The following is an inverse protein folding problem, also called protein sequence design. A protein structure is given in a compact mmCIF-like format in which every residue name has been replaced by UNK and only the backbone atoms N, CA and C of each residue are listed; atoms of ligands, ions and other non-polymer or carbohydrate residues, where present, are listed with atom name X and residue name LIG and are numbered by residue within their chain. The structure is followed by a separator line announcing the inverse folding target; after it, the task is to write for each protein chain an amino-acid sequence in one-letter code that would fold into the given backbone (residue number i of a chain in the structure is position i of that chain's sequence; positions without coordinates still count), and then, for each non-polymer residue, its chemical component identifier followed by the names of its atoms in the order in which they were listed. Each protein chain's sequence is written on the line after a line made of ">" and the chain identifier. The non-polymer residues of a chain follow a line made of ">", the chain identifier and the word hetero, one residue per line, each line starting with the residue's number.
data_IF_155578652422
#
_entry.id   IF_155578652422
#
_cell.length_a   1.000
_cell.length_b   1.000
_cell.length_c   1.000
_cell.angle_alpha   90.00
_cell.angle_beta   90.00
_cell.angle_gamma   90.00
#
_symmetry.space_group_name_H-M   'P 1'
#
loop_
_entity.id
_entity.type
_entity.pdbx_description
1 polymer ?
#
# COMPACT_ATOMS: atom_id res chain seq x y z
N UNK A 1 -23.51 -29.06 1.42
CA UNK A 1 -23.72 -28.22 3.03
C UNK A 1 -23.69 -27.08 3.10
N UNK A 2 -23.48 -26.43 2.54
CA UNK A 2 -22.65 -24.90 2.50
C UNK A 2 -23.35 -23.81 2.15
N UNK A 3 -24.78 -23.97 1.91
CA UNK A 3 -25.42 -22.38 1.24
C UNK A 3 -26.56 -21.98 2.06
N UNK A 4 -27.24 -22.38 3.18
CA UNK A 4 -28.10 -22.09 4.59
C UNK A 4 -27.72 -21.09 5.00
N UNK A 5 -26.33 -20.03 5.13
CA UNK A 5 -25.79 -19.47 5.92
C UNK A 5 -25.31 -17.78 5.29
N UNK A 6 -25.81 -17.82 4.58
CA UNK A 6 -24.62 -16.35 3.56
C UNK A 6 -25.43 -15.01 4.91
N UNK A 7 -26.53 -14.75 5.08
CA UNK A 7 -26.25 -13.64 5.76
C UNK A 7 -25.77 -13.33 7.71
N UNK A 8 -25.59 -14.61 8.25
CA UNK A 8 -24.40 -14.85 9.12
C UNK A 8 -23.33 -14.83 8.95
N UNK A 9 -22.84 -15.20 7.69
CA UNK A 9 -21.27 -14.85 7.24
C UNK A 9 -21.34 -13.19 6.29
N UNK A 10 -22.05 -12.70 6.77
CA UNK A 10 -21.99 -11.57 5.32
C UNK A 10 -22.19 -10.43 6.56
N UNK A 11 -23.08 -10.64 7.96
CA UNK A 11 -22.88 -10.09 8.91
C UNK A 11 -22.32 -9.95 9.78
N UNK A 12 -21.85 -11.18 10.61
CA UNK A 12 -20.85 -11.53 11.54
C UNK A 12 -19.37 -11.32 10.90
N UNK A 13 -18.87 -11.06 9.20
CA UNK A 13 -17.78 -11.03 8.62
C UNK A 13 -17.80 -9.54 8.57
N UNK A 14 -18.84 -8.67 8.74
CA UNK A 14 -18.53 -7.75 8.66
C UNK A 14 -18.41 -6.77 7.40
N UNK A 15 -19.08 -7.26 6.95
CA UNK A 15 -19.44 -7.04 5.23
C UNK A 15 -19.48 -5.52 4.74
N UNK A 16 -20.73 -5.20 6.10
CA UNK A 16 -21.61 -4.12 5.74
C UNK A 16 -20.38 -2.73 5.84
N UNK A 17 -19.52 -2.85 7.05
CA UNK A 17 -18.83 -2.28 7.68
C UNK A 17 -17.23 -1.74 6.54
N UNK A 18 -17.12 -3.13 5.95
CA UNK A 18 -16.00 -2.64 4.79
C UNK A 18 -16.61 -1.80 3.61
N UNK A 19 -17.89 -2.36 3.47
CA UNK A 19 -18.44 -1.71 2.25
C UNK A 19 -18.67 -0.20 2.56
N UNK A 20 -18.99 0.49 3.70
CA UNK A 20 -19.08 1.85 4.12
C UNK A 20 -17.89 2.45 3.96
N UNK A 21 -16.90 1.73 4.64
CA UNK A 21 -15.41 2.20 4.80
C UNK A 21 -14.79 2.12 2.92
N UNK A 22 -15.02 1.68 1.58
CA UNK A 22 -14.87 1.39 0.66
C UNK A 22 -15.52 2.34 -0.39
N UNK A 23 -16.68 2.80 0.06
CA UNK A 23 -17.48 4.05 -0.32
C UNK A 23 -16.92 4.97 0.07
N UNK A 24 -16.87 5.22 1.21
CA UNK A 24 -16.32 6.32 1.95
C UNK A 24 -14.77 6.61 1.39
N UNK A 25 -14.10 6.04 0.79
CA UNK A 25 -12.25 5.67 0.61
C UNK A 25 -12.87 6.72 -1.19
N UNK A 26 -13.67 6.05 -2.11
CA UNK A 26 -14.55 6.32 -3.25
C UNK A 26 -14.89 7.29 -3.62
N UNK A 27 -15.71 7.89 -2.32
CA UNK A 27 -16.98 9.11 -3.19
C UNK A 27 -16.38 10.50 -3.19
N UNK A 28 -14.77 10.33 -2.98
CA UNK A 28 -14.19 11.78 -3.37
C UNK A 28 -13.25 11.66 -4.44
N UNK A 29 -13.71 10.51 -5.69
CA UNK A 29 -13.06 10.12 -6.59
C UNK A 29 -13.91 9.50 -7.94
N UNK A 30 -15.06 9.53 -7.38
CA UNK A 30 -16.28 8.68 -8.42
C UNK A 30 -17.39 9.25 -8.36
N UNK A 31 -18.71 9.40 -9.13
CA UNK A 31 -19.66 9.84 -9.23
C UNK A 31 -20.29 8.93 -8.17
N UNK A 32 -21.38 9.67 -7.37
CA UNK A 32 -22.13 8.35 -6.18
C UNK A 32 -23.00 7.73 -7.17
N UNK A 33 -23.21 7.70 -8.53
CA UNK A 33 -24.08 7.22 -9.49
C UNK A 33 -22.84 5.52 -10.04
N UNK A 34 -22.16 5.96 -9.96
CA UNK A 34 -20.93 5.33 -10.24
C UNK A 34 -20.18 4.34 -9.23
N UNK A 35 -20.67 4.74 -7.86
CA UNK A 35 -20.26 3.55 -6.84
C UNK A 35 -20.41 1.94 -7.36
N UNK A 36 -21.70 1.46 -7.73
CA UNK A 36 -22.02 0.63 -7.90
C UNK A 36 -21.41 -0.24 -8.69
N UNK A 37 -20.96 0.67 -10.37
CA UNK A 37 -20.06 0.01 -11.41
C UNK A 37 -18.57 -0.07 -11.08
N UNK A 38 -18.32 1.30 -10.20
CA UNK A 38 -16.73 0.48 -9.39
C UNK A 38 -16.80 -0.40 -8.93
N UNK A 39 -17.53 -0.69 -8.18
CA UNK A 39 -17.37 -2.25 -7.31
C UNK A 39 -17.30 -2.83 -7.88
N UNK A 40 -18.58 -3.36 -9.25
CA UNK A 40 -18.93 -4.08 -9.87
C UNK A 40 -17.58 -4.50 -10.76
N UNK A 41 -16.48 -3.50 -11.19
CA UNK A 41 -15.12 -3.65 -11.39
C UNK A 41 -14.21 -4.26 -10.88
N UNK A 42 -13.82 -3.95 -9.66
CA UNK A 42 -12.90 -4.38 -8.60
C UNK A 42 -13.39 -5.47 -8.11
N UNK A 43 -15.19 -6.01 -7.93
CA UNK A 43 -15.22 -7.09 -7.95
C UNK A 43 -14.93 -8.41 -8.98
N UNK A 44 -14.47 -7.86 -10.18
CA UNK A 44 -14.06 -8.61 -11.75
C UNK A 44 -12.57 -8.95 -11.62
N UNK A 45 -12.71 -10.29 -10.55
CA UNK A 45 -11.48 -10.84 -10.50
C UNK A 45 -11.03 -11.06 -12.35
N UNK A 46 -9.76 -10.69 -12.89
CA UNK A 46 -9.27 -10.39 -13.92
C UNK A 46 -8.72 -11.62 -14.28
N UNK A 47 -9.42 -12.63 -14.89
CA UNK A 47 -9.27 -13.89 -15.94
C UNK A 47 -7.82 -13.55 -16.81
N UNK A 48 -6.65 -14.40 -16.71
CA UNK A 48 -5.88 -14.38 -17.05
C UNK A 48 -5.20 -15.71 -17.69
N UNK A 49 -4.37 -15.35 -18.71
CA UNK A 49 -3.54 -16.54 -19.72
C UNK A 49 -2.35 -16.68 -19.03
N UNK A 50 -1.03 -17.06 -18.70
CA UNK A 50 0.10 -17.27 -18.69
C UNK A 50 0.94 -17.94 -19.32
N UNK A 51 1.63 -17.47 -20.11
CA UNK A 51 2.89 -18.95 -21.11
C UNK A 51 4.62 -19.22 -19.34
N UNK A 52 4.28 -20.56 -19.07
CA UNK A 52 5.56 -20.51 -18.36
C UNK A 52 6.83 -20.65 -19.51
N UNK A 53 7.50 -20.55 -19.72
CA UNK A 53 9.04 -20.92 -20.50
C UNK A 53 9.33 -21.87 -19.91
N UNK A 54 9.60 -23.38 -20.28
CA UNK A 54 10.68 -24.16 -19.95
C UNK A 54 11.89 -23.98 -19.68
N UNK A 55 12.89 -24.19 -19.07
CA UNK A 55 14.10 -24.31 -18.91
C UNK A 55 14.88 -25.29 -19.61
N UNK A 56 15.40 -25.91 -20.11
CA UNK A 56 15.61 -25.01 -21.49
C UNK A 56 14.83 -24.54 -22.04
N UNK A 57 15.17 -23.35 -22.85
CA UNK A 57 14.66 -22.50 -23.68
C UNK A 57 14.14 -23.39 -24.85
N UNK A 58 14.31 -24.83 -24.94
CA UNK A 58 14.05 -25.75 -26.24
C UNK A 58 12.90 -26.69 -25.59
N UNK A 59 12.75 -26.76 -23.94
CA UNK A 59 11.30 -27.25 -23.79
C UNK A 59 9.82 -26.87 -23.67
N UNK A 60 8.51 -27.44 -23.57
CA UNK A 60 7.64 -27.01 -24.28
C UNK A 60 7.07 -25.80 -23.42
N UNK A 61 6.27 -24.96 -23.71
CA UNK A 61 5.87 -24.05 -22.87
C UNK A 61 4.51 -24.38 -22.46
N UNK A 62 4.22 -24.25 -21.10
CA UNK A 62 2.62 -24.39 -20.46
C UNK A 62 2.32 -23.00 -20.56
N UNK A 63 0.78 -23.23 -21.09
CA UNK A 63 -0.38 -22.13 -20.64
C UNK A 63 -0.90 -22.25 -19.55
N UNK A 64 -1.16 -21.27 -18.17
CA UNK A 64 -1.90 -21.51 -17.21
C UNK A 64 -3.21 -20.71 -17.48
N UNK A 65 -4.38 -20.74 -16.80
CA UNK A 65 -5.07 -20.07 -16.48
C UNK A 65 -4.57 -19.51 -15.04
N UNK A 66 -4.53 -17.97 -14.83
CA UNK A 66 -4.11 -17.51 -13.50
C UNK A 66 -5.17 -16.29 -12.92
N UNK A 67 -5.34 -16.33 -11.69
CA UNK A 67 -6.29 -15.56 -11.21
C UNK A 67 -5.40 -14.74 -9.94
N UNK A 68 -3.87 -14.85 -9.88
CA UNK A 68 -3.46 -14.39 -9.10
C UNK A 68 -2.08 -14.07 -9.40
N UNK A 69 -1.47 -14.32 -10.49
CA UNK A 69 0.21 -13.94 -10.46
C UNK A 69 -0.38 -13.35 -12.07
N UNK A 70 -0.16 -11.89 -12.26
CA UNK A 70 -0.30 -11.58 -13.32
C UNK A 70 0.64 -10.43 -13.51
N UNK A 71 1.68 -10.69 -14.68
CA UNK A 71 2.63 -9.77 -15.37
C UNK A 71 2.30 -8.57 -15.17
N UNK A 72 3.03 -7.45 -14.53
CA UNK A 72 2.96 -5.90 -14.43
C UNK A 72 3.26 -5.59 -15.69
N UNK A 73 4.06 -5.62 -16.43
CA UNK A 73 5.06 -5.67 -17.96
C UNK A 73 4.46 -6.75 -18.82
N UNK A 74 3.53 -6.30 -20.11
CA UNK A 74 3.36 -7.25 -21.38
C UNK A 74 4.45 -8.55 -21.00
N UNK A 75 4.21 -9.82 -21.20
CA UNK A 75 4.61 -10.89 -21.70
C UNK A 75 3.67 -10.72 -22.71
N UNK A 76 4.27 -11.82 -23.68
CA UNK A 76 3.90 -12.08 -25.38
C UNK A 76 2.70 -11.81 -25.78
N UNK A 77 2.54 -10.65 -26.76
CA UNK A 77 1.36 -9.94 -27.62
C UNK A 77 0.48 -11.56 -27.43
N UNK A 78 0.70 -12.53 -27.78
CA UNK A 78 -0.46 -13.15 -27.47
C UNK A 78 -1.19 -13.74 -26.23
N UNK A 79 -0.67 -13.56 -24.99
CA UNK A 79 -1.27 -13.36 -23.87
C UNK A 79 -1.79 -12.07 -23.76
N UNK A 80 -1.46 -11.41 -23.87
CA UNK A 80 -2.31 -9.72 -23.73
C UNK A 80 -3.11 -10.16 -24.78
N UNK A 81 -3.35 -10.37 -25.78
CA UNK A 81 -4.46 -10.14 -26.72
C UNK A 81 -5.33 -11.40 -26.70
N UNK A 82 -5.29 -12.45 -26.16
CA UNK A 82 -6.19 -13.56 -25.49
C UNK A 82 -6.93 -12.84 -24.55
N UNK A 83 -5.81 -12.48 -23.28
CA UNK A 83 -6.63 -11.78 -22.38
C UNK A 83 -7.60 -10.44 -22.90
N UNK A 84 -7.09 -9.57 -23.63
CA UNK A 84 -7.83 -8.57 -23.80
C UNK A 84 -9.10 -9.19 -24.78
N UNK A 85 -8.60 -10.39 -25.62
CA UNK A 85 -10.19 -10.96 -26.17
C UNK A 85 -11.25 -11.60 -25.22
N UNK A 86 -11.00 -12.18 -23.69
CA UNK A 86 -11.57 -12.62 -22.82
C UNK A 86 -12.32 -11.70 -22.06
N UNK A 87 -11.70 -10.07 -21.86
CA UNK A 87 -11.84 -9.34 -21.53
C UNK A 87 -12.66 -8.67 -22.16
N UNK A 88 -12.77 -8.59 -23.82
CA UNK A 88 -13.94 -8.18 -24.76
C UNK A 88 -15.29 -8.51 -24.78
N UNK A 89 -15.50 -9.77 -23.86
CA UNK A 89 -17.00 -9.67 -23.61
C UNK A 89 -17.62 -8.79 -22.66
N UNK A 90 -16.79 -7.92 -21.89
CA UNK A 90 -17.41 -6.57 -21.37
C UNK A 90 -16.85 -5.17 -21.55
N UNK A 91 -17.64 -5.00 -22.15
CA UNK A 91 -16.99 -3.25 -22.52
C UNK A 91 -16.00 -2.98 -23.68
N UNK A 92 -16.30 -2.31 -24.77
CA UNK A 92 -14.94 -1.64 -25.71
C UNK A 92 -13.97 -0.62 -25.20
N UNK A 93 -13.74 -0.32 -23.58
CA UNK A 93 -13.12 0.55 -23.44
C UNK A 93 -12.11 -0.34 -21.98
N UNK A 94 -12.33 -1.53 -21.67
CA UNK A 94 -11.40 -2.14 -20.30
C UNK A 94 -9.73 -1.08 -20.36
N UNK A 95 -9.93 -1.04 -19.26
CA UNK A 95 -8.41 -0.22 -18.75
C UNK A 95 -7.11 -1.21 -19.07
N UNK A 96 -6.34 -0.99 -19.56
CA UNK A 96 -5.18 -2.04 -19.33
C UNK A 96 -4.61 -2.90 -18.17
N UNK A 97 -4.45 -4.44 -18.47
CA UNK A 97 -4.79 -4.57 -17.28
C UNK A 97 -3.97 -4.69 -16.42
N UNK A 98 -2.83 -3.83 -16.01
CA UNK A 98 -1.88 -3.65 -14.87
C UNK A 98 -2.72 -2.64 -14.30
N UNK A 99 -3.30 -1.45 -14.89
CA UNK A 99 -4.37 -0.44 -14.60
C UNK A 99 -5.43 -1.53 -13.81
N UNK A 100 -6.35 -2.41 -14.14
CA UNK A 100 -7.27 -3.21 -13.26
C UNK A 100 -6.41 -4.15 -12.04
N UNK A 101 -5.22 -4.60 -12.14
CA UNK A 101 -5.03 -5.19 -11.44
C UNK A 101 -4.25 -4.24 -9.98
N UNK A 102 -4.58 -3.26 -10.31
CA UNK A 102 -3.80 -1.88 -9.48
C UNK A 102 -4.92 -1.45 -8.75
N UNK A 103 -6.19 -1.31 -9.23
CA UNK A 103 -7.47 -1.11 -8.89
C UNK A 103 -8.28 -2.16 -8.07
N UNK A 104 -8.19 -3.24 -8.51
CA UNK A 104 -8.48 -4.58 -7.94
C UNK A 104 -7.78 -4.46 -6.37
N UNK A 105 -6.14 -4.27 -6.56
CA UNK A 105 -5.54 -4.60 -5.22
C UNK A 105 -5.89 -3.11 -4.31
N UNK A 106 -5.94 -1.99 -4.79
CA UNK A 106 -6.41 -0.77 -4.06
C UNK A 106 -7.57 -1.13 -3.27
N UNK A 107 -8.34 -2.04 -3.59
CA UNK A 107 -9.62 -2.57 -2.92
C UNK A 107 -9.58 -3.76 -1.65
N UNK A 108 -10.83 -4.47 -1.11
CA UNK A 108 -10.59 -5.53 0.01
C UNK A 108 -10.86 -6.80 -0.91
N UNK A 109 -11.03 -6.92 -1.86
CA UNK A 109 -11.02 -7.75 -2.72
C UNK A 109 -9.90 -8.68 -3.59
N UNK A 110 -10.07 -9.32 -4.00
CA UNK A 110 -8.83 -9.62 -4.61
C UNK A 110 -8.44 -8.90 -5.59
N UNK A 111 -6.65 -8.95 -5.74
CA UNK A 111 -5.50 -9.84 -5.03
C UNK A 111 -5.72 -8.97 -3.72
N UNK A 112 -4.76 -10.06 -2.58
CA UNK A 112 -4.48 -9.43 -1.15
C UNK A 112 -2.99 -9.39 -1.26
N UNK A 113 -2.31 -9.64 -2.39
CA UNK A 113 -0.32 -9.47 -2.39
C UNK A 113 -0.29 -9.21 -3.82
N UNK A 114 0.06 -7.80 -4.10
CA UNK A 114 0.77 -7.71 -4.84
C UNK A 114 2.46 -7.52 -4.85
N UNK A 115 2.83 -8.32 -6.05
CA UNK A 115 4.59 -8.60 -6.43
C UNK A 115 4.97 -8.01 -7.58
N UNK A 116 5.58 -6.85 -7.52
CA UNK A 116 6.17 -5.72 -8.53
C UNK A 116 7.52 -5.84 -8.36
N UNK A 117 8.45 -5.46 -9.43
CA UNK A 117 9.94 -5.46 -9.66
C UNK A 117 9.97 -4.08 -10.32
N UNK A 118 11.12 -3.15 -10.34
CA UNK A 118 11.83 -1.83 -10.38
C UNK A 118 11.30 -1.00 -11.39
N UNK A 119 11.03 -2.39 -12.64
CA UNK A 119 9.93 -1.31 -13.91
C UNK A 119 8.62 -1.44 -13.93
N UNK A 120 8.14 -0.45 -13.86
CA UNK A 120 6.94 0.16 -13.74
C UNK A 120 6.13 0.75 -12.13
N UNK A 121 7.39 0.99 -11.91
CA UNK A 121 7.45 1.54 -10.28
C UNK A 121 6.63 2.90 -10.31
N UNK A 122 6.60 3.86 -11.25
CA UNK A 122 6.68 5.66 -11.05
C UNK A 122 5.00 5.32 -10.66
N UNK A 123 4.60 6.76 -10.05
CA UNK A 123 3.31 6.81 -10.03
C UNK A 123 1.83 6.26 -8.98
N UNK A 124 2.22 5.11 -9.00
CA UNK A 124 1.51 4.15 -8.19
C UNK A 124 1.56 4.00 -6.79
N UNK A 125 -0.19 4.41 -6.22
CA UNK A 125 -0.37 4.25 -4.88
C UNK A 125 -1.09 2.71 -4.65
N UNK A 126 -1.07 2.10 -3.41
CA UNK A 126 -1.12 1.12 -2.89
C UNK A 126 -1.72 1.65 -1.06
N UNK A 127 -2.01 2.28 -1.11
CA UNK A 127 -1.90 2.85 0.66
C UNK A 127 -3.66 2.54 1.05
N UNK A 128 -4.93 2.35 0.14
CA UNK A 128 -5.83 2.34 0.48
C UNK A 128 -6.22 1.12 1.35
N UNK A 129 -5.89 -0.13 0.94
CA UNK A 129 -5.79 -1.26 1.42
C UNK A 129 -4.53 -2.12 2.31
N UNK A 130 -3.77 -1.38 1.84
CA UNK A 130 -2.30 -1.86 2.45
C UNK A 130 -1.45 -0.97 2.97
N UNK A 131 -1.00 -1.78 4.03
CA UNK A 131 -0.33 -1.49 5.37
C UNK A 131 1.15 -2.14 5.40
N UNK A 132 1.43 -2.97 4.20
CA UNK A 132 2.39 -3.84 4.81
C UNK A 132 3.22 -3.90 3.96
N UNK A 133 4.49 -3.77 3.75
CA UNK A 133 5.45 -3.59 2.05
C UNK A 133 6.80 -5.06 3.14
N UNK A 134 6.91 -5.87 1.71
CA UNK A 134 7.92 -6.71 1.97
C UNK A 134 9.09 -6.01 0.96
N UNK A 135 10.35 -6.34 1.08
CA UNK A 135 11.62 -5.87 0.48
C UNK A 135 12.18 -7.17 0.08
N UNK A 136 11.89 -7.52 -0.88
CA UNK A 136 12.52 -9.13 -1.71
C UNK A 136 13.99 -8.81 -1.53
N UNK A 137 14.54 -7.34 -2.03
CA UNK A 137 15.61 -6.97 -2.92
C UNK A 137 15.63 -5.29 -2.04
N UNK A 138 16.73 -4.99 -1.44
CA UNK A 138 17.16 -3.91 -0.99
C UNK A 138 17.74 -2.29 -2.02
N UNK A 139 16.64 -1.78 -2.72
CA UNK A 139 17.11 -0.45 -3.22
C UNK A 139 18.82 -0.13 -2.79
N UNK A 140 19.13 0.36 -3.99
CA UNK A 140 20.98 1.40 -4.09
C UNK A 140 20.70 2.50 -2.88
N UNK A 141 19.46 2.90 -2.85
CA UNK A 141 20.04 4.54 -2.40
C UNK A 141 18.51 4.44 -1.79
N UNK A 142 18.35 5.48 -0.27
CA UNK A 142 17.79 5.73 0.49
C UNK A 142 16.27 6.69 0.21
N UNK A 143 16.66 7.31 -1.23
CA UNK A 143 15.26 8.16 -1.59
C UNK A 143 14.49 7.01 -2.61
N UNK A 144 15.07 6.19 -3.02
CA UNK A 144 14.30 5.49 -3.80
C UNK A 144 13.17 3.92 -2.47
N UNK A 145 14.31 3.64 -1.53
CA UNK A 145 13.31 2.92 -0.42
C UNK A 145 12.11 3.70 0.09
N UNK A 146 12.59 5.55 0.48
CA UNK A 146 11.29 6.29 0.42
C UNK A 146 10.27 6.28 -0.44
N UNK A 147 10.84 6.47 -1.66
CA UNK A 147 9.13 6.55 -2.37
C UNK A 147 8.65 4.65 -2.55
N UNK A 148 9.43 4.00 -2.44
CA UNK A 148 8.83 2.98 -2.73
C UNK A 148 7.42 2.49 -1.22
N UNK A 149 8.10 3.03 0.03
CA UNK A 149 7.36 2.53 1.30
C UNK A 149 6.44 3.93 1.15
N UNK A 150 6.37 4.91 0.26
CA UNK A 150 5.88 5.99 0.00
C UNK A 150 4.15 5.76 -0.41
N UNK A 151 4.60 4.49 -1.28
CA UNK A 151 2.90 3.89 -1.74
C UNK A 151 1.88 4.18 -1.41
N UNK A 152 2.66 2.92 -0.27
CA UNK A 152 1.77 2.64 1.44
C UNK A 152 1.38 3.69 2.15
N UNK A 153 2.06 4.93 2.08
CA UNK A 153 2.28 5.95 3.36
C UNK A 153 1.49 7.37 2.64
N UNK A 154 0.24 7.19 2.48
CA UNK A 154 -0.33 8.41 1.92
C UNK A 154 -2.08 8.85 2.83
N UNK A 155 -1.82 9.80 2.14
CA UNK A 155 -2.98 10.68 3.09
C UNK A 155 -4.00 9.70 2.92
N UNK A 156 -4.77 9.57 3.97
CA UNK A 156 -6.22 8.30 4.29
C UNK A 156 -5.95 7.27 4.38
N UNK A 157 -4.32 6.89 4.09
CA UNK A 157 -4.29 5.01 3.75
C UNK A 157 -4.48 4.55 5.17
N UNK A 158 -4.43 2.92 4.78
CA UNK A 158 -5.03 1.91 5.89
C UNK A 158 -3.86 1.92 7.15
N UNK A 159 -2.58 2.70 6.87
CA UNK A 159 -2.13 2.58 8.13
C UNK A 159 -2.48 3.92 9.29
N UNK A 160 -3.33 4.79 8.34
CA UNK A 160 -3.96 5.44 9.48
C UNK A 160 -5.50 5.06 9.87
N UNK A 161 -6.30 4.98 8.80
CA UNK A 161 -7.57 4.86 9.22
C UNK A 161 -7.77 3.38 10.13
N UNK A 162 -7.07 2.40 9.90
CA UNK A 162 -6.89 1.35 11.20
C UNK A 162 -6.45 2.03 12.71
N UNK A 163 -5.58 2.16 12.78
CA UNK A 163 -5.62 3.07 14.80
C UNK A 163 -6.51 4.33 14.74
N UNK A 164 -7.04 5.12 13.89
CA UNK A 164 -7.85 6.22 14.19
C UNK A 164 -9.11 5.43 14.46
N UNK A 165 -9.48 4.37 13.61
CA UNK A 165 -11.09 3.94 13.74
C UNK A 165 -11.04 3.06 15.28
N UNK A 166 -9.43 2.44 15.82
CA UNK A 166 -9.34 2.17 17.18
C UNK A 166 -9.95 3.27 17.90
N UNK A 167 -9.11 4.36 17.65
CA UNK A 167 -9.39 5.57 18.43
C UNK A 167 -10.63 5.99 18.73
N UNK A 168 -11.40 5.80 17.65
CA UNK A 168 -13.22 7.19 17.64
C UNK A 168 -13.85 5.85 17.40
N UNK A 169 -13.62 4.61 16.78
CA UNK A 169 -15.16 3.78 16.12
C UNK A 169 -16.05 3.86 17.11
N UNK A 170 -16.05 3.53 18.36
CA UNK A 170 -16.72 3.61 19.28
C UNK A 170 -18.14 4.77 19.34
N UNK A 171 -17.62 6.06 19.16
CA UNK A 171 -18.34 6.88 19.03
C UNK A 171 -18.59 7.51 17.99
N UNK A 172 -17.92 6.84 16.73
CA UNK A 172 -18.47 7.20 15.02
C UNK A 172 -19.54 6.32 15.17
N UNK A 173 -19.76 5.08 15.54
CA UNK A 173 -20.92 4.28 15.69
C UNK A 173 -22.14 4.53 16.39
N UNK A 174 -21.96 5.42 18.06
CA UNK A 174 -22.94 6.32 18.55
C UNK A 174 -23.47 7.09 17.57
N UNK A 175 -22.78 7.92 16.89
CA UNK A 175 -23.00 8.67 16.00
C UNK A 175 -23.70 8.74 14.66
N UNK A 176 -23.54 7.56 14.80
CA UNK A 176 -24.23 7.10 13.16
C UNK A 176 -25.82 6.58 13.21
N UNK A 177 -26.33 6.15 14.69
CA UNK A 177 -27.39 6.00 14.86
C UNK A 177 -28.26 7.71 14.43
N UNK A 178 -27.83 7.98 13.92
CA UNK A 178 -28.73 9.35 13.25
C UNK A 178 -29.18 9.41 11.69
N UNK A 179 -28.39 7.92 11.37
CA UNK A 179 -28.65 7.95 9.30
C UNK A 179 -27.66 8.19 9.20
N UNK A 180 -26.39 8.91 9.29
CA UNK A 180 -25.28 9.07 9.20
C UNK A 180 -24.35 7.79 8.96
N UNK A 181 -23.07 7.89 7.82
CA UNK A 181 -22.33 7.05 7.62
C UNK A 181 -21.71 6.97 9.13
N UNK A 182 -21.13 5.42 9.41
CA UNK A 182 -20.13 5.72 10.45
C UNK A 182 -18.95 6.09 10.07
N UNK A 183 -18.26 6.22 9.02
CA UNK A 183 -17.28 6.51 8.49
C UNK A 183 -17.08 8.14 8.48
N UNK A 184 -18.15 8.74 7.83
CA UNK A 184 -18.02 10.07 7.99
C UNK A 184 -17.93 10.54 9.30
N UNK A 185 -18.58 10.14 10.25
CA UNK A 185 -19.09 10.27 11.78
C UNK A 185 -17.12 10.30 12.44
N UNK A 186 -16.75 9.21 11.63
CA UNK A 186 -15.14 8.80 12.24
C UNK A 186 -14.32 10.30 11.75
N UNK A 187 -14.49 10.43 10.39
CA UNK A 187 -13.61 11.23 9.91
C UNK A 187 -13.89 12.73 10.56
N UNK A 188 -14.80 13.20 10.40
CA UNK A 188 -14.92 14.26 11.67
C UNK A 188 -14.86 14.38 12.93
N UNK A 189 -14.50 13.43 13.62
CA UNK A 189 -14.67 12.92 14.83
C UNK A 189 -12.20 13.01 15.12
N UNK A 190 -12.37 12.42 13.92
CA UNK A 190 -10.73 12.65 13.42
C UNK A 190 -10.64 13.65 13.57
N UNK A 191 -10.80 14.30 12.62
CA UNK A 191 -10.28 16.14 12.63
C UNK A 191 -10.75 16.79 13.60
N UNK A 192 -11.69 16.67 14.57
CA UNK A 192 -12.05 17.49 15.87
C UNK A 192 -10.86 17.34 17.15
N UNK A 193 -10.90 15.66 16.59
CA UNK A 193 -9.71 15.39 18.40
C UNK A 193 -8.47 15.42 17.95
N UNK A 194 -8.01 15.06 16.74
CA UNK A 194 -6.54 14.98 16.42
C UNK A 194 -5.61 15.74 15.50
N UNK A 195 -6.62 16.69 14.79
CA UNK A 195 -5.87 17.80 14.01
C UNK A 195 -4.52 18.53 15.19
N UNK A 196 -3.45 19.23 13.91
CA UNK A 196 -2.25 19.57 15.12
C UNK A 196 -1.86 20.78 14.14
N UNK A 197 -1.20 21.91 14.52
CA UNK A 197 -0.76 22.49 13.78
C UNK A 197 0.14 22.56 12.91
N UNK A 198 0.72 21.19 12.27
CA UNK A 198 1.69 20.75 11.02
C UNK A 198 -0.15 21.04 9.76
N UNK A 199 -0.95 20.62 9.81
CA UNK A 199 -1.50 20.21 9.57
C UNK A 199 -1.87 18.21 8.88
N UNK A 200 -0.69 17.92 8.97
CA UNK A 200 -0.69 16.39 8.59
C UNK A 200 -1.55 15.31 9.49
N UNK A 201 -1.62 15.90 10.61
CA UNK A 201 -2.60 14.51 11.97
C UNK A 201 -4.10 15.41 11.13
N UNK A 202 -5.20 14.46 11.24
CA UNK A 202 -4.88 12.57 11.57
C UNK A 202 -4.43 11.66 9.98
N UNK A 203 -4.72 12.45 8.90
CA UNK A 203 -4.73 11.60 7.73
C UNK A 203 -3.51 11.31 6.64
N UNK A 204 -2.32 12.17 7.37
CA UNK A 204 -0.97 11.71 6.82
C UNK A 204 -0.48 11.46 8.00
N UNK A 205 -0.85 11.29 9.06
CA UNK A 205 0.26 11.22 10.23
C UNK A 205 -0.65 10.79 11.27
N UNK A 206 -0.71 9.71 12.20
CA UNK A 206 -1.24 8.71 12.78
C UNK A 206 -0.57 8.31 14.48
N UNK A 207 -1.14 8.51 15.10
CA UNK A 207 -0.31 7.60 15.93
C UNK A 207 -0.37 5.81 15.82
N UNK A 208 0.69 5.45 15.76
CA UNK A 208 1.01 3.70 15.78
C UNK A 208 0.06 3.49 14.19
N UNK A 209 0.63 4.23 13.47
CA UNK A 209 0.29 4.58 12.04
C UNK A 209 1.57 3.65 11.37
N UNK A 210 2.72 3.68 11.93
CA UNK A 210 3.22 2.56 11.47
C UNK A 210 3.72 1.54 10.10
N UNK A 211 3.99 1.86 9.39
CA UNK A 211 5.03 0.51 8.04
C UNK A 211 5.20 -0.44 8.72
N UNK A 212 4.14 -1.85 8.65
CA UNK A 212 4.77 -3.11 8.81
C UNK A 212 5.78 -3.57 7.63
N UNK A 213 7.04 -3.48 8.33
CA UNK A 213 7.84 -4.32 7.09
C UNK A 213 8.58 -5.40 7.11
N UNK A 214 8.81 -5.92 6.09
CA UNK A 214 9.51 -7.03 6.04
C UNK A 214 10.95 -6.76 5.27
N UNK A 215 11.48 -7.59 5.66
CA UNK A 215 12.95 -7.44 4.94
C UNK A 215 13.34 -8.98 4.59
N UNK A 216 13.42 -9.73 3.56
CA UNK A 216 13.73 -10.95 3.04
C UNK A 216 15.46 -11.01 3.13
N UNK A 217 16.19 -11.37 4.82
CA UNK A 217 17.35 -11.50 4.39
C UNK A 217 17.59 -12.96 4.00
N UNK A 218 18.76 -13.05 3.55
CA UNK A 218 19.44 -14.43 3.42
C UNK A 218 20.23 -14.79 4.68
N UNK A 219 20.03 -16.39 5.64
CA UNK A 219 21.10 -16.56 6.06
C UNK A 219 22.90 -15.93 5.55
N UNK A 220 23.72 -15.33 6.52
CA UNK A 220 24.72 -14.90 6.45
C UNK A 220 24.94 -13.42 5.55
N UNK A 221 23.57 -13.20 4.96
CA UNK A 221 23.82 -11.80 4.35
C UNK A 221 24.65 -10.38 4.92
N UNK A 222 24.53 -9.50 3.99
CA UNK A 222 24.64 -8.19 4.60
C UNK A 222 23.45 -7.68 4.74
N UNK A 223 22.15 -8.20 4.20
CA UNK A 223 21.10 -7.28 3.98
C UNK A 223 20.34 -6.14 5.19
N UNK A 224 20.68 -7.18 6.25
CA UNK A 224 20.01 -6.09 7.69
C UNK A 224 21.07 -4.77 7.66
N UNK A 225 22.00 -5.47 8.00
CA UNK A 225 23.20 -4.22 8.12
C UNK A 225 22.99 -2.92 6.99
N UNK A 226 23.02 -3.35 5.45
CA UNK A 226 22.61 -2.53 4.67
C UNK A 226 21.47 -2.31 5.01
N UNK A 227 20.30 -2.52 5.35
CA UNK A 227 18.60 -2.05 5.62
C UNK A 227 18.98 -1.22 6.32
N UNK A 228 19.91 -1.63 7.35
CA UNK A 228 19.85 -0.30 8.79
C UNK A 228 20.88 1.02 8.17
N UNK A 229 21.75 0.74 7.46
CA UNK A 229 22.22 1.97 6.96
C UNK A 229 21.36 2.71 6.11
N UNK A 230 20.56 2.29 5.10
CA UNK A 230 19.56 2.78 4.48
C UNK A 230 18.28 3.49 4.77
N UNK A 231 18.05 3.07 6.21
CA UNK A 231 17.27 3.67 7.18
C UNK A 231 17.87 5.29 7.66
N UNK A 232 18.87 5.20 8.13
CA UNK A 232 20.09 5.85 8.85
C UNK A 232 20.28 6.89 7.62
N UNK A 233 20.81 6.79 6.93
CA UNK A 233 20.71 7.29 5.28
C UNK A 233 19.41 8.66 5.56
N UNK A 234 18.73 7.59 4.86
CA UNK A 234 17.03 8.64 5.18
C UNK A 234 17.02 9.95 5.15
N UNK A 235 17.34 9.48 6.92
CA UNK A 235 16.72 10.57 7.67
C UNK A 235 18.41 11.75 6.88
N UNK A 236 19.34 11.69 6.93
CA UNK A 236 20.55 12.25 6.44
C UNK A 236 19.94 13.41 5.05
N UNK A 237 19.51 12.25 3.98
CA UNK A 237 18.47 13.09 3.33
C UNK A 237 17.76 13.94 3.46
N UNK A 238 16.79 14.05 4.39
CA UNK A 238 16.02 14.47 5.08
C UNK A 238 16.36 16.25 5.57
N UNK A 239 17.07 15.70 6.43
CA UNK A 239 18.35 17.05 6.62
C UNK A 239 18.81 17.90 5.28
N UNK A 240 19.21 17.32 4.46
CA UNK A 240 19.85 17.74 3.02
C UNK A 240 18.40 18.56 2.04
N UNK A 241 17.23 18.06 2.25
CA UNK A 241 16.19 18.35 1.90
C UNK A 241 16.10 20.01 1.42
N UNK A 242 16.07 20.88 0.23
CA UNK A 242 16.48 21.94 -0.19
C UNK A 242 17.76 22.81 -0.33
N UNK A 243 19.04 21.77 0.22
CA UNK A 243 19.95 22.54 0.11
C UNK A 243 20.37 22.25 -1.31
N UNK A 244 21.22 23.11 -1.73
CA UNK A 244 22.19 22.32 -3.32
C UNK A 244 22.94 21.66 -3.20
N UNK A 245 23.45 20.26 -4.28
CA UNK A 245 23.95 19.76 -4.08
C UNK A 245 24.11 18.83 -2.75
N UNK A 246 22.44 18.06 -2.39
CA UNK A 246 21.71 17.44 -1.54
C UNK A 246 22.76 15.96 -0.97
N UNK A 247 23.19 15.41 -2.70
CA UNK A 247 23.78 14.13 -2.56
C UNK A 247 25.57 14.08 -1.46
N UNK A 248 25.97 15.22 -2.43
CA UNK A 248 27.60 15.38 -1.45
C UNK A 248 27.15 15.62 0.35
N UNK A 249 26.52 16.65 0.70
CA UNK A 249 25.75 16.62 1.78
C UNK A 249 25.38 15.37 2.51
N UNK A 250 25.07 13.88 2.22
CA UNK A 250 24.41 13.22 2.64
C UNK A 250 25.77 12.27 2.43
N UNK A 251 26.58 12.37 1.13
CA UNK A 251 27.73 11.16 1.59
C UNK A 251 28.59 11.69 2.39
N UNK A 252 28.92 12.98 2.33
CA UNK A 252 30.05 13.45 3.61
C UNK A 252 30.14 13.08 5.16
N UNK A 253 28.72 13.01 5.42
CA UNK A 253 28.65 12.64 7.18
C UNK A 253 28.46 10.88 6.73
N UNK A 254 28.49 10.37 5.73
CA UNK A 254 28.47 8.79 5.87
C UNK A 254 29.72 8.31 6.33
N UNK A 255 30.43 9.14 5.64
CA UNK A 255 32.01 9.27 6.38
C UNK A 255 32.39 8.77 7.68
N UNK A 256 31.41 9.50 8.94
CA UNK A 256 31.56 10.03 9.85
C UNK A 256 31.02 8.60 11.38
N UNK A 257 31.64 8.67 12.57
CA UNK A 257 31.50 7.89 13.60
C UNK A 257 29.64 7.80 13.73
N UNK A 258 29.35 6.40 14.44
CA UNK A 258 27.65 6.40 14.89
C UNK A 258 27.23 7.86 15.36
N UNK A 259 28.35 8.42 16.46
CA UNK A 259 27.51 9.38 16.97
C UNK A 259 27.17 10.72 16.32
N UNK A 260 28.42 10.77 15.05
CA UNK A 260 27.75 11.71 14.83
C UNK A 260 26.61 12.02 13.66
N UNK A 261 26.41 10.99 13.11
CA UNK A 261 24.64 9.90 12.79
C UNK A 261 23.86 10.73 14.01
N UNK A 262 23.98 10.17 14.74
CA UNK A 262 22.95 10.08 15.76
C UNK A 262 22.41 12.06 16.04
N UNK A 263 23.82 12.89 16.33
CA UNK A 263 23.81 14.12 16.68
C UNK A 263 23.13 14.81 15.13
N UNK A 264 23.34 14.59 14.19
CA UNK A 264 22.37 14.92 12.77
C UNK A 264 21.25 14.45 12.67
N UNK A 265 20.98 13.24 13.38
CA UNK A 265 19.49 12.58 13.38
C UNK A 265 18.24 13.53 13.77
N UNK A 266 19.16 13.73 15.13
CA UNK A 266 18.28 14.35 15.97
C UNK A 266 17.96 16.01 15.12
N UNK A 267 18.73 16.51 14.25
CA UNK A 267 18.21 17.91 13.51
C UNK A 267 17.46 17.16 12.29
N UNK A 268 17.01 16.06 12.00
CA UNK A 268 16.24 16.10 11.08
C UNK A 268 15.13 16.18 10.73
N UNK A 269 14.59 16.93 9.32
CA UNK A 269 13.05 16.38 9.21
C UNK A 269 12.82 15.48 9.58
N UNK A 270 12.63 15.08 10.63
CA UNK A 270 11.32 13.85 10.90
C UNK A 270 9.91 13.88 9.88
N UNK A 271 10.28 13.29 8.72
CA UNK A 271 8.64 13.12 8.29
C UNK A 271 8.53 11.93 8.10
N UNK A 272 8.41 11.31 8.93
CA UNK A 272 7.72 9.96 9.85
C UNK A 272 6.71 10.16 10.82
N UNK A 273 5.42 9.79 10.67
CA UNK A 273 4.76 9.87 11.50
C UNK A 273 5.19 9.63 13.42
N UNK A 274 5.03 10.74 14.20
CA UNK A 274 5.61 10.48 15.15
C UNK A 274 4.89 9.14 15.99
N UNK A 275 5.57 8.00 16.49
CA UNK A 275 5.42 7.24 17.04
C UNK A 275 5.40 7.75 18.42
N UNK A 276 4.26 7.71 19.14
CA UNK A 276 4.09 7.34 21.00
C UNK A 276 5.07 6.01 20.90
N UNK A 277 6.15 6.49 21.71
CA UNK A 277 7.05 5.17 21.98
C UNK A 277 7.22 3.96 21.33
N UNK A 278 7.93 3.18 20.78
CA UNK A 278 7.73 2.20 20.36
C UNK A 278 8.40 0.87 21.90
N UNK A 279 7.34 0.12 22.07
CA UNK A 279 7.25 -1.22 22.36
C UNK A 279 7.64 -2.25 21.84
N UNK A 280 9.16 -2.38 21.63
CA UNK A 280 10.21 -3.20 21.62
C UNK A 280 9.19 -4.92 21.43
N UNK A 281 9.04 -5.77 20.60
CA UNK A 281 8.70 -7.14 20.61
C UNK A 281 9.63 -7.37 19.59
N UNK A 282 10.31 -7.27 19.06
CA UNK A 282 11.11 -8.31 18.11
C UNK A 282 11.00 -9.98 18.23
N UNK A 283 10.13 -10.36 16.86
CA UNK A 283 10.09 -12.07 16.60
C UNK A 283 10.63 -12.09 15.60
N UNK A 284 11.31 -13.22 15.73
CA UNK A 284 12.07 -13.99 14.92
C UNK A 284 10.88 -14.82 14.71
#
# INVERSE_FOLDING_TARGET
>A
MAIRNRPAAVRDGGLESVLDEHFWLVQGQVDAAELLDELGLALHASLGWFTFRGIPASANTIRLRCHAAVPFSGTEKADAETTDRALSNFEEDAPPRAEGLRREFNTLFWPHVHATTSIGQEGLDFHSWCRRIVHWDLPSNPVDLEQREGRISRYGGLLVRRPLGLAVGKDAVAASRSGRSPWDAAAALGEERFCNDTGLSPWWTFENAGIDRHVLALSKSRDIARFDHLQRQRLLYRLALGQPNQEDLVNHPARGSEKKIAALSALALDLRPMAAEPTHKFRV
#
